data_IF_269815292655
#
_entry.id   IF_269815292655
#
_cell.length_a   1.000
_cell.length_b   1.000
_cell.length_c   1.000
_cell.angle_alpha   90.00
_cell.angle_beta   90.00
_cell.angle_gamma   90.00
#
_symmetry.space_group_name_H-M   'P 1'
#
loop_
_entity.id
_entity.type
_entity.pdbx_description
1 polymer ?
#
# COMPACT_ATOMS: atom_id res chain seq x y z
N UNK A 1 43.99 -1.77 -42.41
CA UNK A 1 42.45 -1.79 -43.16
C UNK A 1 41.49 -2.83 -42.09
N UNK A 2 40.83 -1.64 -41.49
CA UNK A 2 39.93 -2.01 -39.57
C UNK A 2 38.50 -3.00 -40.30
N UNK A 3 38.41 -4.27 -40.49
CA UNK A 3 36.75 -3.96 -41.03
C UNK A 3 36.14 -4.13 -39.34
N UNK A 4 34.96 -3.22 -39.45
CA UNK A 4 34.14 -3.23 -38.15
C UNK A 4 32.85 -3.85 -38.82
N UNK A 5 32.59 -4.94 -38.78
CA UNK A 5 31.43 -4.92 -39.14
C UNK A 5 30.29 -4.79 -38.07
N UNK A 6 29.65 -3.69 -38.19
CA UNK A 6 28.84 -2.70 -37.29
C UNK A 6 27.57 -3.61 -38.03
N UNK A 7 27.28 -4.89 -37.85
CA UNK A 7 25.99 -5.76 -38.15
C UNK A 7 24.35 -5.41 -37.38
N UNK A 8 24.31 -3.95 -37.88
CA UNK A 8 22.88 -3.21 -37.19
C UNK A 8 21.96 -4.41 -37.52
N UNK A 9 21.38 -5.13 -35.92
CA UNK A 9 20.40 -6.07 -36.31
C UNK A 9 19.03 -4.95 -35.53
N UNK A 10 18.37 -4.74 -36.50
CA UNK A 10 16.71 -3.63 -36.43
C UNK A 10 15.81 -4.79 -34.98
N UNK A 11 15.91 -5.86 -34.67
CA UNK A 11 15.17 -6.63 -34.03
C UNK A 11 15.83 -6.48 -32.75
N UNK A 12 16.38 -5.83 -32.07
CA UNK A 12 17.27 -5.84 -31.15
C UNK A 12 16.79 -4.17 -30.44
N UNK A 13 16.69 -3.41 -31.52
CA UNK A 13 16.76 -1.92 -31.33
C UNK A 13 14.86 -1.50 -31.02
N UNK A 14 14.21 -2.73 -31.73
CA UNK A 14 12.36 -2.42 -31.07
C UNK A 14 12.66 -3.08 -29.77
N UNK A 15 12.81 -3.88 -29.75
CA UNK A 15 13.10 -5.04 -28.05
C UNK A 15 13.43 -4.21 -26.79
N UNK A 16 14.50 -2.92 -27.37
CA UNK A 16 15.24 -1.91 -26.22
C UNK A 16 13.88 -1.19 -26.00
N UNK A 17 13.60 -0.65 -27.04
CA UNK A 17 12.24 0.46 -27.03
C UNK A 17 11.16 0.03 -26.30
N UNK A 18 10.52 -0.94 -26.41
CA UNK A 18 9.38 -1.72 -25.73
C UNK A 18 10.00 -1.84 -24.55
N UNK A 19 10.77 -2.22 -23.58
CA UNK A 19 11.88 -2.10 -22.51
C UNK A 19 11.18 -0.75 -21.69
N UNK A 20 12.33 0.34 -22.26
CA UNK A 20 12.12 1.54 -22.35
C UNK A 20 10.73 1.99 -21.66
N UNK A 21 9.52 1.96 -22.65
CA UNK A 21 8.13 2.24 -22.39
C UNK A 21 7.29 1.53 -21.64
N UNK A 22 7.33 0.12 -21.35
CA UNK A 22 7.16 -0.21 -20.48
C UNK A 22 7.86 0.25 -18.87
N UNK A 23 9.23 0.19 -18.69
CA UNK A 23 9.95 1.08 -17.79
C UNK A 23 8.74 2.50 -17.79
N UNK A 24 8.84 3.33 -18.38
CA UNK A 24 8.25 4.35 -18.10
C UNK A 24 6.48 4.22 -17.93
N UNK A 25 5.84 3.19 -18.19
CA UNK A 25 4.34 2.94 -17.74
C UNK A 25 4.66 2.53 -16.84
N UNK A 26 5.43 2.12 -15.62
CA UNK A 26 5.88 1.45 -14.48
C UNK A 26 6.03 2.56 -13.62
N UNK A 27 7.16 3.59 -14.11
CA UNK A 27 7.32 4.49 -13.06
C UNK A 27 6.00 5.90 -12.97
N UNK A 28 4.69 5.50 -13.84
CA UNK A 28 3.72 6.71 -13.76
C UNK A 28 2.95 5.50 -12.86
N UNK A 29 2.65 4.14 -13.25
CA UNK A 29 2.16 3.81 -12.39
C UNK A 29 2.61 3.60 -10.56
N UNK A 30 3.90 3.38 -10.12
CA UNK A 30 4.58 3.84 -9.06
C UNK A 30 4.28 5.05 -8.36
N UNK A 31 4.36 6.14 -9.55
CA UNK A 31 3.78 7.58 -8.33
C UNK A 31 2.44 7.49 -8.33
N UNK A 32 1.51 6.65 -9.24
CA UNK A 32 0.21 6.70 -8.68
C UNK A 32 0.19 6.25 -7.20
N UNK A 33 0.89 4.68 -7.04
CA UNK A 33 1.24 3.67 -6.29
C UNK A 33 1.53 4.84 -4.92
N UNK A 34 2.98 5.48 -4.98
CA UNK A 34 2.71 6.10 -3.94
C UNK A 34 2.03 7.39 -3.58
N UNK A 35 1.56 7.90 -4.65
CA UNK A 35 0.07 9.01 -4.07
C UNK A 35 -0.75 7.96 -3.03
N UNK A 36 -1.53 6.84 -3.43
CA UNK A 36 -2.59 6.60 -2.76
C UNK A 36 -1.93 5.88 -1.26
N UNK A 37 -0.76 5.80 -1.22
CA UNK A 37 -0.35 5.45 -0.14
C UNK A 37 -0.04 6.62 0.98
N UNK A 38 -0.23 8.17 0.15
CA UNK A 38 0.51 9.19 1.15
C UNK A 38 -1.05 9.62 1.41
N UNK A 39 -2.15 9.45 -0.06
CA UNK A 39 -3.42 9.72 0.93
C UNK A 39 -3.85 8.68 1.65
N UNK A 40 -3.85 7.60 1.98
CA UNK A 40 -4.12 6.72 3.03
C UNK A 40 -3.72 7.64 4.62
N UNK A 41 -2.51 7.92 4.18
CA UNK A 41 -1.91 8.47 5.30
C UNK A 41 -2.57 9.25 5.96
N UNK A 42 -2.83 10.64 4.92
CA UNK A 42 -3.94 11.59 5.72
C UNK A 42 -5.15 11.13 5.87
N UNK A 43 -5.91 10.48 5.44
CA UNK A 43 -7.26 9.46 5.83
C UNK A 43 -6.68 9.33 7.48
N UNK A 44 -5.88 7.98 7.56
CA UNK A 44 -5.50 7.64 9.02
C UNK A 44 -5.00 9.30 10.23
N UNK A 45 -4.76 10.04 9.85
CA UNK A 45 -4.54 11.53 10.87
C UNK A 45 -5.59 12.19 10.93
N UNK A 46 -6.65 12.31 9.54
CA UNK A 46 -7.25 13.83 9.64
C UNK A 46 -8.23 13.33 9.83
N UNK A 47 -8.47 11.72 9.67
CA UNK A 47 -10.11 10.82 9.25
C UNK A 47 -10.77 11.67 7.78
N UNK A 48 -11.78 10.85 7.62
CA UNK A 48 -12.46 10.81 6.04
C UNK A 48 -13.58 10.03 6.16
N UNK A 49 -14.31 10.33 4.86
CA UNK A 49 -15.88 9.41 4.55
C UNK A 49 -15.24 7.83 4.78
N UNK A 50 -15.74 7.05 5.05
CA UNK A 50 -15.65 5.59 4.76
C UNK A 50 -15.38 5.11 3.48
N UNK A 51 -16.28 5.36 2.93
CA UNK A 51 -16.59 5.03 1.10
C UNK A 51 -15.10 5.80 0.64
N UNK A 52 -14.67 6.48 1.16
CA UNK A 52 -13.30 7.33 0.16
C UNK A 52 -12.23 6.18 0.69
N UNK A 53 -11.91 6.04 2.04
CA UNK A 53 -10.74 4.87 2.08
C UNK A 53 -11.32 3.61 1.67
N UNK A 54 -12.34 2.61 1.97
CA UNK A 54 -12.71 1.78 0.98
C UNK A 54 -12.31 1.74 -0.43
N UNK A 55 -12.55 2.58 -0.98
CA UNK A 55 -11.71 2.97 -2.54
C UNK A 55 -10.47 3.30 -2.47
N UNK A 56 -9.94 3.78 -2.08
CA UNK A 56 -8.22 3.66 -1.97
C UNK A 56 -7.98 2.37 -2.02
N UNK A 57 -8.00 1.84 -0.55
CA UNK A 57 -7.52 0.22 -0.68
C UNK A 57 -7.42 -0.28 -1.80
N UNK A 58 -8.78 -0.29 -2.09
CA UNK A 58 -9.17 -1.30 -3.45
C UNK A 58 -8.34 -0.60 -4.70
N UNK A 59 -8.43 0.30 -5.34
CA UNK A 59 -7.82 0.67 -6.12
C UNK A 59 -6.22 0.66 -5.66
N UNK A 60 -5.63 0.57 -4.82
CA UNK A 60 -4.52 0.79 -4.45
C UNK A 60 -4.17 -0.83 -4.60
N UNK A 61 -4.81 -1.68 -3.99
CA UNK A 61 -4.85 -2.96 -4.37
C UNK A 61 -4.24 -3.46 -5.57
N UNK A 62 -4.96 -3.19 -6.63
CA UNK A 62 -5.66 -3.52 -7.88
C UNK A 62 -4.10 -2.91 -9.02
N UNK A 63 -3.98 -1.69 -8.16
CA UNK A 63 -2.37 -1.40 -8.85
C UNK A 63 -1.24 -2.13 -8.29
N UNK A 64 -1.29 -3.13 -7.25
CA UNK A 64 -0.16 -3.75 -7.07
C UNK A 64 -0.38 -4.93 -7.49
N UNK A 65 -1.47 -5.42 -7.68
CA UNK A 65 -1.42 -6.58 -8.66
C UNK A 65 -0.98 -6.40 -9.99
N UNK A 66 -1.50 -5.55 -10.45
CA UNK A 66 -0.79 -5.32 -12.13
C UNK A 66 0.59 -5.07 -11.94
N UNK A 67 1.16 -4.43 -11.19
CA UNK A 67 2.35 -4.23 -10.77
C UNK A 67 3.36 -5.52 -11.05
N UNK A 68 2.70 -6.47 -9.82
CA UNK A 68 3.51 -7.77 -9.52
C UNK A 68 3.25 -8.33 -10.91
N UNK A 69 2.10 -8.70 -11.70
CA UNK A 69 1.51 -9.48 -12.77
C UNK A 69 2.91 -9.03 -13.74
N UNK A 70 3.27 -7.51 -13.66
CA UNK A 70 4.04 -7.36 -14.68
C UNK A 70 5.81 -7.81 -14.12
N UNK A 71 5.76 -7.66 -13.90
CA UNK A 71 7.37 -8.80 -12.96
C UNK A 71 7.39 -10.34 -13.32
N UNK A 72 6.54 -10.64 -14.06
CA UNK A 72 6.29 -11.81 -14.81
C UNK A 72 7.20 -11.56 -16.21
N UNK A 73 6.93 -10.25 -16.38
CA UNK A 73 6.94 -10.21 -17.76
C UNK A 73 8.76 -10.29 -18.15
N UNK A 74 9.07 -9.13 -17.02
CA UNK A 74 10.03 -9.02 -16.93
C UNK A 74 11.51 -10.33 -16.87
N UNK A 75 10.75 -11.31 -15.90
CA UNK A 75 11.27 -12.17 -15.29
C UNK A 75 11.49 -13.28 -16.72
N UNK A 76 10.26 -13.42 -17.65
CA UNK A 76 10.47 -14.06 -18.69
C UNK A 76 11.67 -13.92 -19.95
N UNK A 77 11.81 -12.36 -19.89
CA UNK A 77 13.31 -11.98 -20.60
C UNK A 77 14.45 -13.01 -20.39
N UNK A 78 14.53 -13.86 -21.23
CA UNK A 78 15.26 -15.01 -21.35
C UNK A 78 16.96 -14.21 -21.38
N UNK A 79 17.18 -13.23 -21.90
CA UNK A 79 17.88 -12.47 -22.20
C UNK A 79 18.06 -10.89 -22.50
N UNK A 80 18.06 -10.28 -21.27
CA UNK A 80 18.19 -8.54 -21.74
C UNK A 80 18.58 -8.26 -22.56
N UNK A 81 18.52 -7.74 -23.73
CA UNK A 81 19.10 -7.22 -24.97
C UNK A 81 20.18 -6.38 -24.38
N UNK A 82 21.39 -6.87 -25.04
CA UNK A 82 22.54 -6.38 -24.60
C UNK A 82 22.89 -4.76 -25.17
N UNK A 83 22.52 -4.47 -23.90
CA UNK A 83 22.28 -2.65 -24.12
C UNK A 83 23.91 -1.84 -23.90
N UNK A 84 24.79 -2.84 -23.46
CA UNK A 84 26.04 -2.33 -23.78
C UNK A 84 26.69 -1.64 -25.19
N UNK A 85 26.17 -1.62 -26.50
CA UNK A 85 26.58 -0.99 -27.41
C UNK A 85 25.98 0.08 -27.83
N UNK A 86 24.94 0.94 -27.26
CA UNK A 86 24.17 1.96 -26.64
C UNK A 86 24.15 2.55 -25.70
N UNK A 87 24.87 3.71 -25.64
CA UNK A 87 24.92 4.30 -23.90
C UNK A 87 23.85 5.11 -23.98
N UNK A 88 22.81 5.93 -25.16
CA UNK A 88 21.52 6.58 -24.73
C UNK A 88 20.98 5.39 -23.71
N UNK A 89 20.88 4.25 -24.34
CA UNK A 89 18.98 3.86 -23.88
C UNK A 89 20.07 2.81 -23.14
N UNK A 90 21.08 2.66 -22.36
CA UNK A 90 21.58 2.48 -20.67
C UNK A 90 21.75 3.59 -19.71
N UNK A 91 21.87 4.70 -20.21
CA UNK A 91 21.28 5.74 -19.34
C UNK A 91 19.90 5.96 -19.70
N UNK A 92 19.29 5.74 -20.14
CA UNK A 92 17.95 5.87 -19.92
C UNK A 92 17.09 4.78 -19.29
N UNK A 93 17.41 3.64 -19.31
CA UNK A 93 17.13 2.76 -18.84
C UNK A 93 17.42 3.17 -16.99
N UNK A 94 18.92 3.43 -16.75
CA UNK A 94 19.17 3.10 -15.29
C UNK A 94 18.36 4.28 -14.73
N UNK A 95 18.20 5.28 -15.61
CA UNK A 95 17.79 6.31 -14.81
C UNK A 95 16.31 6.08 -14.46
N UNK A 96 15.39 5.25 -15.41
CA UNK A 96 13.81 5.02 -15.09
C UNK A 96 14.20 3.93 -13.52
N UNK A 97 15.27 2.96 -13.60
CA UNK A 97 15.27 2.27 -12.58
C UNK A 97 15.81 2.87 -11.22
N UNK A 98 16.59 3.55 -11.61
CA UNK A 98 16.73 4.80 -9.97
C UNK A 98 15.65 4.99 -9.42
N UNK A 99 14.51 6.04 -10.51
CA UNK A 99 13.34 6.31 -10.13
C UNK A 99 12.57 5.78 -9.48
N UNK A 100 12.31 4.68 -10.36
CA UNK A 100 11.19 3.50 -9.62
C UNK A 100 12.25 3.17 -8.51
N UNK A 101 13.02 2.82 -8.10
CA UNK A 101 13.42 1.97 -7.02
C UNK A 101 13.88 3.56 -6.10
N UNK A 102 13.77 4.88 -5.88
CA UNK A 102 13.33 5.85 -4.89
C UNK A 102 11.85 6.08 -4.86
N UNK A 103 11.21 5.74 -5.54
CA UNK A 103 9.28 5.57 -5.42
C UNK A 103 9.13 4.57 -4.56
N UNK A 104 9.70 3.18 -4.76
CA UNK A 104 9.66 2.02 -3.80
C UNK A 104 10.02 1.92 -1.79
N UNK A 105 11.11 2.72 -2.29
CA UNK A 105 11.97 2.76 -0.62
C UNK A 105 10.92 3.75 0.07
N UNK A 106 10.56 5.09 -1.09
CA UNK A 106 9.36 5.83 -0.24
C UNK A 106 8.01 5.48 -0.15
N UNK A 107 7.76 4.76 -1.19
CA UNK A 107 6.05 3.72 -0.86
C UNK A 107 6.27 2.93 0.57
N UNK A 108 7.42 2.34 0.72
CA UNK A 108 7.42 1.03 1.94
C UNK A 108 7.61 1.87 3.24
N UNK A 109 8.51 2.88 3.15
CA UNK A 109 8.53 3.47 4.24
C UNK A 109 7.23 4.77 4.79
N UNK A 110 6.63 5.17 3.67
CA UNK A 110 5.35 5.45 3.84
C UNK A 110 4.42 3.96 4.76
N UNK A 111 4.35 3.30 4.36
CA UNK A 111 3.31 2.11 4.49
C UNK A 111 3.81 1.74 5.83
N UNK A 112 4.83 1.79 5.97
CA UNK A 112 5.25 1.55 7.67
C UNK A 112 4.70 2.02 8.89
N UNK A 113 4.89 3.78 8.29
CA UNK A 113 3.90 4.51 9.13
C UNK A 113 2.84 4.75 9.13
N UNK A 114 2.02 4.21 8.19
CA UNK A 114 0.46 3.60 8.34
C UNK A 114 0.25 2.71 8.96
N UNK A 115 1.25 1.55 8.88
CA UNK A 115 0.81 0.12 9.52
C UNK A 115 0.62 1.08 11.06
N UNK A 116 1.52 1.93 11.37
CA UNK A 116 2.08 2.17 12.86
C UNK A 116 0.26 2.95 13.34
N UNK A 117 0.19 3.79 12.12
CA UNK A 117 -0.94 4.57 12.35
C UNK A 117 -2.20 3.77 12.94
N UNK A 118 -2.81 2.63 11.97
CA UNK A 118 -3.90 1.79 12.06
C UNK A 118 -3.51 1.09 13.16
N UNK A 119 -2.46 0.44 13.85
CA UNK A 119 -2.35 -0.10 14.72
C UNK A 119 -2.49 1.11 16.44
N UNK A 120 -2.54 2.24 15.77
CA UNK A 120 -2.79 3.24 17.13
C UNK A 120 -4.31 3.19 17.24
N UNK A 121 -4.93 3.30 16.23
CA UNK A 121 -6.61 3.68 16.01
C UNK A 121 -6.89 1.95 16.51
N UNK A 122 -6.47 1.23 16.49
CA UNK A 122 -7.37 -0.16 16.76
C UNK A 122 -6.78 -0.40 18.44
N UNK A 123 -5.45 0.13 18.90
CA UNK A 123 -5.35 0.20 20.32
C UNK A 123 -6.38 0.70 21.15
N UNK A 124 -6.58 2.36 20.66
CA UNK A 124 -7.32 3.15 21.45
C UNK A 124 -8.93 2.61 20.98
N UNK A 125 -9.21 1.83 19.91
CA UNK A 125 -10.92 1.50 20.17
C UNK A 125 -11.16 0.29 21.19
N UNK A 126 -9.85 -0.77 21.04
CA UNK A 126 -9.66 -1.47 21.88
C UNK A 126 -10.08 -1.20 23.43
N UNK A 127 -8.82 -0.38 23.78
CA UNK A 127 -9.25 0.41 25.51
C UNK A 127 -10.13 0.97 25.75
N UNK A 128 -11.11 1.43 24.03
CA UNK A 128 -12.73 1.97 24.59
C UNK A 128 -13.74 1.55 24.38
N UNK A 129 -13.45 -0.19 23.95
CA UNK A 129 -14.39 -1.07 24.12
C UNK A 129 -14.39 -1.64 25.78
N UNK A 130 -12.70 -1.95 26.30
CA UNK A 130 -12.99 -2.22 27.74
C UNK A 130 -13.38 -1.83 28.68
N UNK A 131 -13.40 -0.35 28.17
CA UNK A 131 -13.98 1.00 29.14
C UNK A 131 -15.69 0.63 29.28
N UNK A 132 -15.97 0.43 27.79
CA UNK A 132 -17.48 0.11 27.63
C UNK A 132 -18.20 -0.94 28.46
N UNK A 133 -17.70 -2.26 28.10
CA UNK A 133 -17.25 -3.14 29.61
C UNK A 133 -17.55 -3.34 30.45
N UNK A 134 -16.90 -2.80 31.04
CA UNK A 134 -16.51 -2.14 32.41
C UNK A 134 -18.30 -1.38 32.90
N UNK A 135 -18.31 -0.66 32.06
CA UNK A 135 -19.71 0.68 32.42
C UNK A 135 -20.97 -0.24 32.38
N UNK A 136 -21.31 -2.01 31.45
CA UNK A 136 -22.14 -2.26 30.89
C UNK A 136 -22.41 -3.47 32.33
N UNK A 137 -21.16 -3.69 33.07
CA UNK A 137 -20.59 -5.17 33.72
C UNK A 137 -21.37 -3.73 35.55
N UNK A 138 -21.06 -3.00 35.48
CA UNK A 138 -21.66 -1.67 36.86
C UNK A 138 -23.01 -1.78 36.41
N UNK A 139 -23.77 -1.48 35.26
CA UNK A 139 -25.30 -1.49 35.15
C UNK A 139 -25.58 -2.28 35.67
N UNK A 140 -24.89 -3.50 35.16
CA UNK A 140 -25.99 -4.96 35.43
C UNK A 140 -25.92 -5.00 36.91
N UNK A 141 -24.85 -4.69 37.64
CA UNK A 141 -24.50 -5.13 39.30
C UNK A 141 -25.74 -4.11 40.09
N UNK A 142 -25.89 -3.05 39.25
CA UNK A 142 -26.83 -1.87 40.24
C UNK A 142 -28.58 -2.28 39.65
N UNK A 143 -28.45 -3.03 38.69
CA UNK A 143 -29.68 -3.57 38.46
C UNK A 143 -30.14 -4.93 39.32
N UNK A 144 -28.90 -5.52 39.66
CA UNK A 144 -29.04 -6.96 40.51
C UNK A 144 -29.43 -6.53 41.88
N UNK A 145 -29.04 -5.42 42.57
CA UNK A 145 -28.73 -4.57 43.40
C UNK A 145 -30.26 -3.96 44.31
N UNK A 146 -30.64 -3.46 42.80
CA UNK A 146 -32.44 -2.91 42.81
C UNK A 146 -33.54 -3.90 43.23
N UNK A 147 -33.22 -5.18 42.15
CA UNK A 147 -33.86 -6.37 42.10
C UNK A 147 -34.03 -7.29 43.55
N UNK A 148 -32.84 -7.09 43.99
CA UNK A 148 -32.49 -7.95 45.40
C UNK A 148 -32.72 -7.24 46.39
N UNK A 149 -33.15 -5.96 46.77
CA UNK A 149 -33.55 -5.33 47.80
C UNK A 149 -34.56 -5.81 48.39
N UNK A 150 -34.73 -6.42 49.16
CA UNK A 150 -35.92 -6.65 50.18
C UNK A 150 -37.11 -5.64 50.18
N UNK A 151 -38.01 -6.23 49.66
CA UNK A 151 -39.13 -5.43 49.89
C UNK A 151 -39.71 -5.57 51.49
N UNK A 152 -39.32 -4.87 52.54
CA UNK A 152 -39.68 -4.95 53.72
C UNK A 152 -41.65 -4.90 53.74
N UNK A 153 -42.15 -6.00 53.65
CA UNK A 153 -43.68 -5.92 54.08
C UNK A 153 -43.59 -5.55 55.63
N UNK A 154 -43.75 -4.46 55.79
CA UNK A 154 -44.54 -3.78 57.36
C UNK A 154 -45.64 -5.20 57.53
N UNK A 155 -45.13 -5.85 58.61
CA UNK A 155 -46.14 -6.86 59.57
C UNK A 155 -46.24 -5.97 60.94
N UNK A 156 -47.11 -5.02 60.41
CA UNK A 156 -47.71 -4.63 61.74
C UNK A 156 -49.21 -4.57 61.27
N UNK A 157 -49.58 -5.23 62.52
CA UNK A 157 -51.20 -6.26 62.00
C UNK A 157 -51.23 -7.34 63.19
#
# INVERSE_FOLDING_TARGET
MVHINNSYCPGKSKEIKDIIKVLATHLEDYHLLFRYTHELKTMLTKGCAEDFLENIIKERGLLIDKLVASKKYFDSLKEFPDIVDNSEWKLQTNELLQKIRQLLDATVSLDAENVFLMKQCIKDITLNLEKIKEGKYFISNLGKHINNTPFFVDVCG
#
